data_IF_877684626811
#
_entry.id   IF_877684626811
#
_cell.length_a   1.000
_cell.length_b   1.000
_cell.length_c   1.000
_cell.angle_alpha   90.00
_cell.angle_beta   90.00
_cell.angle_gamma   90.00
#
_symmetry.space_group_name_H-M   'P 1'
#
loop_
_entity.id
_entity.type
_entity.pdbx_description
1 polymer ?
#
# COMPACT_ATOMS: atom_id res chain seq x y z
N UNK A 1 26.89 -40.12 22.38
CA UNK A 1 27.86 -39.54 21.69
C UNK A 1 26.57 -38.05 20.75
N UNK A 2 24.98 -38.49 20.74
CA UNK A 2 24.67 -38.14 19.75
C UNK A 2 24.02 -36.66 20.65
N UNK A 3 23.94 -36.74 21.57
CA UNK A 3 23.02 -35.29 22.77
C UNK A 3 23.87 -35.00 23.13
N UNK A 4 25.49 -34.55 22.80
CA UNK A 4 26.14 -33.87 23.17
C UNK A 4 26.40 -32.62 22.20
N UNK A 5 26.12 -32.74 20.45
CA UNK A 5 26.13 -32.23 19.73
C UNK A 5 24.58 -30.79 19.48
N UNK A 6 23.63 -31.41 20.23
CA UNK A 6 22.54 -30.57 20.04
C UNK A 6 22.69 -29.48 20.92
N UNK A 7 22.91 -29.73 22.25
CA UNK A 7 22.96 -28.53 23.57
C UNK A 7 23.97 -27.36 23.06
N UNK A 8 25.08 -27.82 21.99
CA UNK A 8 26.05 -26.42 21.50
C UNK A 8 25.62 -25.28 21.06
N UNK A 9 24.49 -26.06 20.11
CA UNK A 9 23.78 -25.19 19.40
C UNK A 9 22.97 -24.27 19.42
N UNK A 10 22.29 -24.88 20.58
CA UNK A 10 21.41 -23.99 21.27
C UNK A 10 22.29 -22.76 21.74
N UNK A 11 22.95 -22.83 22.53
CA UNK A 11 23.77 -21.75 23.58
C UNK A 11 24.53 -20.75 22.51
N UNK A 12 24.72 -20.94 21.27
CA UNK A 12 25.11 -20.52 19.93
C UNK A 12 24.35 -19.68 19.58
N UNK A 13 23.32 -19.79 19.58
CA UNK A 13 21.75 -19.47 19.09
C UNK A 13 21.33 -18.22 19.72
N UNK A 14 21.36 -18.33 20.65
CA UNK A 14 21.24 -17.52 21.93
C UNK A 14 22.10 -16.40 22.44
N UNK A 15 23.24 -16.64 22.14
CA UNK A 15 24.63 -15.24 22.04
C UNK A 15 24.40 -14.47 21.06
N UNK A 16 23.90 -14.74 19.75
CA UNK A 16 23.63 -13.37 18.72
C UNK A 16 22.69 -12.86 18.94
N UNK A 17 21.38 -12.82 19.65
CA UNK A 17 20.69 -11.67 20.04
C UNK A 17 20.54 -10.60 20.83
N UNK A 18 21.46 -10.51 21.29
CA UNK A 18 22.10 -9.78 22.41
C UNK A 18 22.91 -8.54 21.70
N UNK A 19 23.62 -8.59 20.54
CA UNK A 19 23.96 -7.63 19.54
C UNK A 19 23.63 -6.61 18.92
N UNK A 20 22.31 -6.14 18.53
CA UNK A 20 21.35 -4.89 17.88
C UNK A 20 20.82 -4.57 18.43
N UNK A 21 21.09 -3.85 19.72
CA UNK A 21 20.36 -3.03 20.14
C UNK A 21 22.14 -1.97 20.64
N UNK A 22 22.09 -0.78 19.88
CA UNK A 22 22.28 0.89 20.26
C UNK A 22 23.30 0.74 18.71
N UNK A 23 22.23 2.17 18.25
CA UNK A 23 22.76 2.83 17.60
C UNK A 23 21.37 3.28 16.89
N UNK A 24 20.73 4.28 17.48
CA UNK A 24 19.68 5.77 16.80
C UNK A 24 19.38 6.61 17.99
N UNK A 25 21.10 7.20 17.98
CA UNK A 25 20.75 8.64 19.06
C UNK A 25 20.72 9.79 17.72
N UNK A 26 19.43 10.69 17.49
CA UNK A 26 19.72 12.05 17.54
C UNK A 26 19.85 12.87 15.93
N UNK A 27 19.97 13.47 15.45
CA UNK A 27 18.46 14.30 15.44
C UNK A 27 18.13 15.16 13.69
N UNK A 28 17.53 16.57 14.02
CA UNK A 28 17.19 17.14 15.18
C UNK A 28 16.00 17.77 14.66
N UNK A 29 15.47 18.61 15.82
CA UNK A 29 14.31 19.43 16.19
C UNK A 29 14.05 20.41 14.88
N UNK A 30 13.44 21.10 14.40
CA UNK A 30 13.13 22.58 13.62
C UNK A 30 12.76 23.41 14.79
N UNK A 31 13.37 24.54 14.18
CA UNK A 31 11.67 25.93 14.69
C UNK A 31 11.93 27.16 13.23
N UNK A 32 10.80 27.50 13.33
CA UNK A 32 10.02 28.41 12.46
C UNK A 32 10.88 29.40 11.98
N UNK A 33 10.45 29.92 10.64
CA UNK A 33 9.87 31.35 10.20
C UNK A 33 10.53 32.06 9.24
N UNK A 34 10.28 33.06 8.47
CA UNK A 34 9.89 33.06 6.93
C UNK A 34 10.67 33.35 5.85
N UNK A 35 10.86 33.43 4.61
CA UNK A 35 11.59 34.03 4.00
C UNK A 35 10.81 33.56 2.63
N UNK A 36 10.20 34.74 1.68
CA UNK A 36 9.74 35.15 0.37
C UNK A 36 10.43 34.51 -0.99
N UNK A 37 10.23 33.85 -2.35
CA UNK A 37 10.82 34.48 -3.09
C UNK A 37 9.76 33.26 -4.00
N UNK A 38 9.04 33.15 -4.86
CA UNK A 38 8.75 33.98 -6.33
C UNK A 38 9.99 33.19 -7.50
N UNK A 39 9.27 32.27 -8.16
CA UNK A 39 9.10 32.54 -9.58
C UNK A 39 10.60 31.78 -9.82
N UNK A 40 10.35 30.19 -11.12
CA UNK A 40 9.76 29.98 -11.80
C UNK A 40 9.80 28.57 -12.04
N UNK A 41 8.57 28.16 -13.32
CA UNK A 41 9.02 27.98 -14.20
C UNK A 41 9.99 27.05 -15.08
N UNK A 42 9.65 25.84 -14.93
CA UNK A 42 10.35 25.04 -15.78
C UNK A 42 9.39 23.46 -15.98
N UNK A 43 8.75 23.86 -17.12
CA UNK A 43 8.17 22.63 -17.75
C UNK A 43 9.29 22.17 -18.77
N UNK A 44 9.43 20.91 -18.55
CA UNK A 44 10.26 20.37 -19.89
C UNK A 44 9.65 18.95 -20.01
N UNK A 45 10.02 18.59 -21.25
CA UNK A 45 9.19 18.24 -22.41
C UNK A 45 8.47 16.57 -22.15
N UNK A 46 7.83 16.45 -23.48
CA UNK A 46 7.62 15.18 -24.45
C UNK A 46 8.82 14.69 -24.66
N UNK A 47 9.42 13.18 -24.26
CA UNK A 47 9.86 13.02 -25.72
C UNK A 47 8.86 11.72 -26.07
N UNK A 48 8.86 11.53 -27.19
CA UNK A 48 7.37 10.87 -28.20
C UNK A 48 8.27 9.77 -28.75
N UNK A 49 8.09 8.42 -28.17
CA UNK A 49 8.59 7.01 -28.57
C UNK A 49 7.49 6.85 -29.01
N UNK A 50 7.01 7.21 -30.92
CA UNK A 50 6.46 6.06 -31.67
C UNK A 50 7.20 5.24 -32.08
N UNK A 51 6.87 4.13 -31.88
CA UNK A 51 7.34 2.56 -32.81
C UNK A 51 5.62 2.12 -33.79
N UNK A 52 5.45 2.95 -34.71
CA UNK A 52 4.62 2.05 -35.41
C UNK A 52 4.59 0.46 -35.54
N UNK A 53 3.28 -0.09 -35.34
CA UNK A 53 2.65 -1.26 -35.99
C UNK A 53 0.96 -0.92 -36.32
N UNK A 54 1.12 -0.49 -37.24
CA UNK A 54 -0.34 -1.19 -38.11
C UNK A 54 -0.80 -2.58 -38.27
N UNK A 55 -1.41 -2.46 -37.60
CA UNK A 55 -2.48 -4.17 -38.30
C UNK A 55 -3.72 -3.43 -37.95
N UNK A 56 -4.08 -3.69 -39.23
CA UNK A 56 -5.46 -3.70 -39.24
C UNK A 56 -6.59 -4.86 -39.41
N UNK A 57 -7.17 -5.17 -38.38
CA UNK A 57 -8.16 -6.07 -38.61
C UNK A 57 -9.29 -5.52 -37.57
N UNK A 58 -10.60 -5.01 -38.47
CA UNK A 58 -11.85 -4.66 -38.14
C UNK A 58 -12.39 -5.31 -36.94
N UNK A 59 -12.64 -4.00 -35.98
CA UNK A 59 -14.03 -4.26 -35.46
C UNK A 59 -15.14 -5.04 -35.02
N UNK A 60 -14.42 -5.79 -33.88
CA UNK A 60 -15.74 -6.32 -32.58
C UNK A 60 -15.34 -5.68 -31.87
N UNK A 61 -16.05 -4.78 -31.47
CA UNK A 61 -16.18 -3.61 -29.95
C UNK A 61 -16.22 -3.98 -28.70
N UNK A 62 -15.45 -4.80 -28.11
CA UNK A 62 -15.37 -5.29 -26.77
C UNK A 62 -16.43 -4.48 -25.89
N UNK A 63 -17.35 -5.52 -26.00
CA UNK A 63 -18.60 -5.13 -24.75
C UNK A 63 -17.82 -4.33 -23.38
N UNK A 64 -17.62 -3.26 -23.40
CA UNK A 64 -17.18 -2.77 -22.27
C UNK A 64 -17.49 -3.98 -20.84
N UNK A 65 -16.48 -4.91 -20.98
CA UNK A 65 -16.27 -5.64 -19.76
C UNK A 65 -16.22 -4.86 -18.69
N UNK A 66 -17.36 -4.97 -17.16
CA UNK A 66 -17.43 -4.36 -16.96
C UNK A 66 -16.25 -4.88 -15.57
N UNK A 67 -15.71 -3.61 -15.39
CA UNK A 67 -14.30 -3.69 -14.52
C UNK A 67 -14.63 -4.07 -13.37
N UNK A 68 -14.61 -5.58 -13.18
CA UNK A 68 -14.95 -6.37 -11.78
C UNK A 68 -13.83 -5.88 -10.52
N UNK A 69 -13.98 -4.70 -10.05
CA UNK A 69 -13.21 -4.72 -8.71
C UNK A 69 -12.59 -6.04 -8.03
N UNK A 70 -11.57 -6.68 -7.85
CA UNK A 70 -11.43 -7.34 -7.01
C UNK A 70 -11.06 -6.81 -5.40
N UNK A 71 -11.72 -7.74 -4.87
CA UNK A 71 -11.97 -7.27 -3.29
C UNK A 71 -10.48 -7.45 -2.86
N UNK A 72 -9.60 -8.70 -2.52
CA UNK A 72 -8.31 -8.45 -2.41
C UNK A 72 -7.43 -7.21 -3.13
N UNK A 73 -7.31 -6.76 -3.92
CA UNK A 73 -6.97 -5.53 -4.49
C UNK A 73 -7.32 -4.41 -4.12
N UNK A 74 -8.98 -4.36 -3.95
CA UNK A 74 -9.45 -2.95 -3.39
C UNK A 74 -8.97 -2.98 -2.09
N UNK A 75 -8.95 -4.12 -0.78
CA UNK A 75 -8.47 -3.29 0.02
C UNK A 75 -7.28 -3.45 0.52
N UNK A 76 -6.21 -4.10 -0.62
CA UNK A 76 -4.67 -3.72 -0.02
C UNK A 76 -4.61 -2.35 -1.28
N UNK A 77 -5.79 -2.18 -2.02
CA UNK A 77 -4.98 -0.55 -2.41
C UNK A 77 -5.47 0.33 -1.58
N UNK A 78 -6.52 0.28 -0.66
CA UNK A 78 -7.33 1.60 -0.37
C UNK A 78 -7.27 1.76 1.40
N UNK A 79 -7.08 -0.06 2.27
CA UNK A 79 -6.91 -0.25 3.33
C UNK A 79 -5.35 -0.08 4.31
N UNK A 80 -4.83 -1.15 3.18
CA UNK A 80 -2.93 -1.35 4.16
C UNK A 80 -2.67 -0.05 3.66
N UNK A 81 -2.82 1.12 3.21
CA UNK A 81 -1.66 2.31 3.05
C UNK A 81 -1.34 3.03 4.06
N UNK A 82 -2.21 2.90 5.47
CA UNK A 82 -2.22 3.93 6.75
C UNK A 82 -1.95 2.40 7.57
N UNK A 83 -2.21 1.11 7.70
CA UNK A 83 -1.89 0.12 8.81
C UNK A 83 -2.32 -1.06 8.32
N UNK A 84 -1.28 -1.68 8.65
CA UNK A 84 -1.12 -3.46 7.56
C UNK A 84 -2.41 -4.03 7.82
N UNK A 85 -3.61 -3.90 8.75
CA UNK A 85 -4.77 -4.96 9.08
C UNK A 85 -5.82 -3.93 9.78
N UNK A 86 -6.85 -4.26 9.41
CA UNK A 86 -7.96 -3.69 10.17
C UNK A 86 -8.58 -4.14 11.20
N UNK A 87 -8.18 -3.93 12.41
CA UNK A 87 -9.03 -4.39 13.16
C UNK A 87 -10.03 -5.42 13.54
N UNK A 88 -10.64 -6.45 13.59
CA UNK A 88 -11.78 -6.83 13.90
C UNK A 88 -13.02 -6.04 14.20
N UNK A 89 -13.73 -5.89 13.83
CA UNK A 89 -15.41 -4.79 14.43
C UNK A 89 -16.54 -5.24 13.76
N UNK A 90 -17.42 -5.61 14.50
CA UNK A 90 -18.95 -5.94 14.14
C UNK A 90 -19.75 -5.38 12.83
N UNK A 91 -19.95 -6.26 11.69
CA UNK A 91 -20.21 -5.93 10.48
C UNK A 91 -20.99 -4.61 10.46
N UNK A 92 -21.63 -4.10 11.18
CA UNK A 92 -22.75 -2.81 11.41
C UNK A 92 -21.67 -1.73 11.28
N UNK A 93 -20.45 -2.22 12.53
CA UNK A 93 -19.65 -0.63 12.34
C UNK A 93 -18.47 -0.75 10.96
N UNK A 94 -18.29 -1.74 10.61
CA UNK A 94 -17.24 -2.05 9.46
C UNK A 94 -17.68 -1.23 8.22
N UNK A 95 -19.52 -1.63 7.82
CA UNK A 95 -20.36 -0.45 6.85
C UNK A 95 -20.01 0.73 6.88
N UNK A 96 -20.16 1.30 8.12
CA UNK A 96 -20.55 2.39 8.39
C UNK A 96 -19.21 3.17 8.52
N UNK A 97 -17.70 2.39 8.61
CA UNK A 97 -16.73 3.14 8.57
C UNK A 97 -16.43 3.18 7.30
N UNK A 98 -16.54 2.02 6.20
CA UNK A 98 -16.35 1.95 4.55
C UNK A 98 -17.17 2.86 4.00
N UNK A 99 -18.42 3.41 4.46
CA UNK A 99 -19.05 4.92 4.47
C UNK A 99 -18.51 5.44 4.24
N UNK A 100 -17.62 6.34 5.72
CA UNK A 100 -17.06 7.23 5.89
C UNK A 100 -15.47 7.50 4.70
N UNK A 101 -15.04 5.96 4.83
CA UNK A 101 -13.71 6.06 3.93
C UNK A 101 -14.16 6.61 2.58
N UNK A 102 -15.32 6.23 1.72
CA UNK A 102 -15.53 6.14 0.28
C UNK A 102 -15.06 8.10 0.35
N UNK A 103 -15.54 8.76 1.41
CA UNK A 103 -15.37 10.57 0.78
C UNK A 103 -13.72 10.49 1.38
N UNK A 104 -13.37 10.00 2.45
CA UNK A 104 -12.06 10.25 3.44
C UNK A 104 -10.98 10.19 2.65
N UNK A 105 -10.83 9.18 2.08
CA UNK A 105 -9.97 8.03 1.24
C UNK A 105 -9.79 8.03 -0.69
N UNK A 106 -11.02 8.97 -0.75
CA UNK A 106 -11.91 8.79 -1.62
C UNK A 106 -11.71 7.54 -2.89
N UNK A 107 -12.52 6.72 -2.22
CA UNK A 107 -12.67 5.10 -2.48
C UNK A 107 -13.93 5.47 -3.40
N UNK A 108 -14.36 4.83 -4.67
CA UNK A 108 -15.45 4.72 -5.70
C UNK A 108 -16.50 3.34 -5.10
N UNK A 109 -17.76 4.13 -5.68
CA UNK A 109 -18.73 3.21 -5.15
C UNK A 109 -18.27 1.67 -4.80
N UNK A 110 -17.82 1.06 -6.14
CA UNK A 110 -17.64 0.12 -6.64
C UNK A 110 -16.14 -0.90 -5.91
N UNK A 111 -15.50 -0.60 -5.25
CA UNK A 111 -14.46 -0.66 -4.53
C UNK A 111 -14.54 -0.70 -3.48
N UNK A 112 -15.63 0.50 -2.71
CA UNK A 112 -16.18 -0.09 -1.34
C UNK A 112 -17.12 -0.59 -1.14
N UNK A 113 -17.80 -1.62 -2.30
CA UNK A 113 -18.52 -2.68 -2.10
C UNK A 113 -17.18 -4.09 -2.61
N UNK A 114 -16.50 -4.25 -2.63
CA UNK A 114 -15.39 -5.00 -3.14
C UNK A 114 -14.57 -4.95 -1.67
N UNK A 115 -14.48 -4.15 -1.29
CA UNK A 115 -14.04 -3.49 0.39
C UNK A 115 -14.95 -4.57 1.24
N UNK A 116 -15.96 -4.11 1.34
CA UNK A 116 -17.15 -4.60 2.34
C UNK A 116 -17.44 -6.73 1.85
N UNK A 117 -17.40 -7.05 1.51
CA UNK A 117 -17.26 -8.16 0.39
C UNK A 117 -16.14 -9.01 1.32
N UNK A 118 -15.06 -8.12 1.31
CA UNK A 118 -13.52 -8.68 2.11
C UNK A 118 -13.19 -8.98 3.37
N UNK A 119 -14.45 -8.13 4.19
CA UNK A 119 -14.25 -7.31 5.27
C UNK A 119 -15.13 -8.20 6.03
N UNK A 120 -16.21 -8.90 5.41
CA UNK A 120 -17.37 -9.41 6.22
C UNK A 120 -17.63 -10.50 5.90
N UNK A 121 -17.31 -11.12 5.09
CA UNK A 121 -17.42 -12.77 4.48
C UNK A 121 -16.80 -13.74 5.47
#
# INVERSE_FOLDING_TARGET
MKSLITATMFLIFTLTIAGFLVAQTSGPAKPDAPAKQETASTQQPMDMQSTHSTDNTQSMHPMHRMHMVSADDAYKQNCTRCHSEVPPVSTRRTKTIVRHMRVRANITAEEAQAILQYLIQ
#
